data_IF_307473521686
#
_entry.id   IF_307473521686
#
_cell.length_a   1.000
_cell.length_b   1.000
_cell.length_c   1.000
_cell.angle_alpha   90.00
_cell.angle_beta   90.00
_cell.angle_gamma   90.00
#
_symmetry.space_group_name_H-M   'P 1'
#
loop_
_entity.id
_entity.type
_entity.pdbx_description
1 polymer ?
#
# COMPACT_ATOMS: atom_id res chain seq x y z
N UNK A 1 7.49 -16.79 -2.80
CA UNK A 1 7.41 -17.35 -1.84
C UNK A 1 7.96 -16.68 -0.38
N UNK A 2 8.09 -15.12 -1.11
CA UNK A 2 9.37 -13.99 -0.48
C UNK A 2 8.94 -12.75 -0.33
N UNK A 3 8.88 -11.99 0.68
CA UNK A 3 8.43 -10.65 1.06
C UNK A 3 9.42 -10.05 1.74
N UNK A 4 9.16 -8.73 1.26
CA UNK A 4 9.37 -7.63 2.65
C UNK A 4 8.62 -7.05 3.33
N UNK A 5 9.14 -6.99 4.84
CA UNK A 5 8.12 -6.68 5.75
C UNK A 5 8.72 -4.51 6.35
N UNK A 6 8.11 -4.00 5.65
CA UNK A 6 8.77 -2.62 5.34
C UNK A 6 8.00 -1.61 7.07
N UNK A 7 7.09 -2.49 7.33
CA UNK A 7 6.38 -1.58 8.21
C UNK A 7 5.43 -0.49 7.87
N UNK A 8 5.77 0.97 8.91
CA UNK A 8 5.53 2.18 8.99
C UNK A 8 6.59 3.02 7.97
N UNK A 9 6.02 3.15 7.08
CA UNK A 9 6.71 4.14 6.29
C UNK A 9 7.39 5.59 7.32
N UNK A 10 8.08 5.83 7.07
CA UNK A 10 8.10 7.57 7.50
C UNK A 10 8.04 8.83 7.10
N UNK A 11 7.21 9.63 8.15
CA UNK A 11 6.39 10.21 7.79
C UNK A 11 6.47 11.59 7.22
N UNK A 12 8.18 11.82 6.76
CA UNK A 12 8.75 13.12 6.56
C UNK A 12 10.11 12.47 5.53
N UNK A 13 11.16 12.84 6.73
CA UNK A 13 12.33 12.67 6.48
C UNK A 13 12.38 11.27 5.89
N UNK A 14 13.40 11.02 4.88
CA UNK A 14 13.96 9.42 4.32
C UNK A 14 12.37 9.36 3.88
N UNK A 15 11.45 9.36 3.69
CA UNK A 15 9.94 8.41 3.32
C UNK A 15 10.21 8.36 1.51
N UNK A 16 10.70 9.96 1.01
CA UNK A 16 10.92 9.53 -0.70
C UNK A 16 12.12 8.37 -1.05
N UNK A 17 13.07 8.99 -0.19
CA UNK A 17 14.31 7.61 -0.32
C UNK A 17 14.13 6.47 -0.34
N UNK A 18 13.17 6.06 1.04
CA UNK A 18 12.82 4.76 0.89
C UNK A 18 12.36 3.95 0.32
N UNK A 19 11.01 4.83 -0.56
CA UNK A 19 10.21 4.38 -1.59
C UNK A 19 10.96 4.08 -3.03
N UNK A 20 11.65 5.29 -3.56
CA UNK A 20 12.68 5.21 -4.28
C UNK A 20 13.58 3.77 -3.93
N UNK A 21 14.29 3.61 -3.12
CA UNK A 21 14.90 2.10 -2.68
C UNK A 21 14.52 0.78 -2.64
N UNK A 22 12.90 0.58 -2.74
CA UNK A 22 11.84 -0.29 -2.85
C UNK A 22 11.16 0.23 -4.35
N UNK A 23 11.89 0.34 -5.31
CA UNK A 23 11.19 0.46 -6.88
C UNK A 23 11.61 -0.62 -7.53
N UNK A 24 12.58 -1.05 -7.35
CA UNK A 24 13.42 -2.32 -7.93
C UNK A 24 13.75 -3.67 -7.22
N UNK A 25 12.33 -3.97 -5.46
CA UNK A 25 12.50 -4.82 -5.02
C UNK A 25 11.45 -5.79 -5.55
N UNK A 26 12.13 -7.01 -5.90
CA UNK A 26 11.18 -7.71 -6.66
C UNK A 26 10.12 -8.95 -5.74
N UNK A 27 10.69 -8.99 -4.38
CA UNK A 27 9.75 -9.40 -3.64
C UNK A 27 8.98 -8.78 -3.61
N UNK A 28 7.18 -9.10 -2.86
CA UNK A 28 6.28 -8.49 -2.50
C UNK A 28 6.90 -7.65 -1.30
N UNK A 29 6.13 -6.31 -1.13
CA UNK A 29 6.24 -5.36 0.14
C UNK A 29 5.33 -5.09 0.59
N UNK A 30 5.28 -5.18 2.36
CA UNK A 30 4.23 -5.48 3.38
C UNK A 30 4.37 -4.07 3.85
N UNK A 31 3.74 -3.44 3.86
CA UNK A 31 3.39 -2.10 4.67
C UNK A 31 2.19 -2.21 5.92
N UNK A 32 2.58 -1.66 6.77
CA UNK A 32 1.05 -0.78 7.29
C UNK A 32 1.05 0.63 7.10
N UNK A 33 -0.52 1.12 7.35
CA UNK A 33 -0.60 2.71 6.96
C UNK A 33 -1.89 2.73 7.73
N UNK A 34 -1.95 4.18 7.98
CA UNK A 34 -3.01 4.86 9.06
C UNK A 34 -3.96 5.49 8.53
N UNK A 35 -5.74 5.48 8.64
CA UNK A 35 -6.34 5.28 7.75
C UNK A 35 -6.17 7.17 7.06
N UNK A 36 -5.79 8.14 8.03
CA UNK A 36 -5.35 9.65 7.85
C UNK A 36 -4.60 9.29 6.55
N UNK A 37 -3.53 8.67 6.25
CA UNK A 37 -2.51 8.36 5.09
C UNK A 37 -2.57 7.64 4.03
N UNK A 38 -3.56 6.38 4.47
CA UNK A 38 -3.52 5.11 2.98
C UNK A 38 -3.85 6.10 1.48
N UNK A 39 -4.75 6.47 1.58
CA UNK A 39 -4.76 7.53 -0.14
C UNK A 39 -3.28 7.94 -0.74
N UNK A 40 -3.06 8.88 0.65
CA UNK A 40 -2.10 9.76 0.11
C UNK A 40 -0.95 8.92 -0.20
N UNK A 41 -0.55 7.55 0.40
CA UNK A 41 0.51 6.30 0.61
C UNK A 41 0.23 5.67 -0.65
N UNK A 42 -0.98 5.55 -1.13
CA UNK A 42 -1.21 4.55 -2.56
C UNK A 42 -1.01 5.71 -3.97
N UNK A 43 -0.85 7.14 -3.62
CA UNK A 43 -0.73 7.53 -4.75
C UNK A 43 0.49 7.69 -4.49
N UNK A 44 1.51 7.83 -3.60
CA UNK A 44 3.36 7.94 -3.91
C UNK A 44 3.48 6.44 -4.76
N UNK A 45 3.01 5.47 -4.12
CA UNK A 45 2.70 4.34 -4.53
C UNK A 45 2.82 4.32 -5.94
N UNK A 46 1.91 4.30 -6.46
CA UNK A 46 1.55 4.55 -8.47
C UNK A 46 2.66 5.43 -8.77
N UNK A 47 3.30 6.66 -8.01
CA UNK A 47 3.83 7.33 -8.70
C UNK A 47 5.16 6.70 -8.86
N UNK A 48 5.35 5.88 -7.68
CA UNK A 48 6.78 4.97 -7.47
C UNK A 48 7.12 3.76 -8.24
N UNK A 49 6.12 3.11 -8.64
CA UNK A 49 5.55 2.00 -8.76
C UNK A 49 5.17 1.46 -10.02
N UNK A 50 4.31 2.78 -10.47
CA UNK A 50 3.46 2.57 -11.69
C UNK A 50 2.24 2.04 -10.68
N UNK A 51 0.80 3.05 -11.77
CA UNK A 51 -0.47 2.53 -11.67
C UNK A 51 -1.19 1.23 -11.54
N UNK A 52 -0.52 0.46 -12.57
CA UNK A 52 -0.42 -0.54 -13.38
C UNK A 52 0.06 -1.83 -12.09
N UNK A 53 0.78 -1.56 -11.09
CA UNK A 53 1.25 -2.75 -10.24
C UNK A 53 0.28 -3.15 -9.47
N UNK A 54 0.13 -4.34 -8.91
CA UNK A 54 -0.80 -4.94 -8.71
C UNK A 54 -0.76 -4.47 -7.04
N UNK A 55 -1.56 -4.66 -6.34
CA UNK A 55 -1.86 -4.10 -4.73
C UNK A 55 -2.69 -4.93 -3.90
N UNK A 56 -2.91 -5.13 -2.52
CA UNK A 56 -3.80 -5.66 -1.96
C UNK A 56 -4.06 -4.93 -0.69
N UNK A 57 -5.16 -4.73 -0.11
CA UNK A 57 -5.49 -3.32 1.11
C UNK A 57 -6.44 -4.47 1.62
N UNK A 58 -5.72 -4.26 3.02
CA UNK A 58 -6.62 -5.19 3.89
C UNK A 58 -6.73 -4.17 5.09
N UNK A 59 -8.51 -4.14 5.91
CA UNK A 59 -8.65 -3.62 6.65
C UNK A 59 -9.30 -4.20 7.89
N UNK A 60 -8.76 -4.31 8.95
CA UNK A 60 -9.26 -4.95 10.58
C UNK A 60 -9.44 -6.31 10.36
N UNK A 61 -7.97 -7.04 10.38
CA UNK A 61 -8.21 -8.30 9.96
C UNK A 61 -8.40 -9.47 11.11
N UNK A 62 -8.72 -8.59 12.51
CA UNK A 62 -9.66 -8.90 13.60
C UNK A 62 -10.85 -8.75 14.24
N UNK A 63 -11.55 -7.87 13.02
CA UNK A 63 -12.53 -7.94 13.29
C UNK A 63 -13.84 -8.28 12.21
N UNK A 64 -14.79 -8.54 13.09
CA UNK A 64 -16.03 -9.24 11.47
C UNK A 64 -16.33 -8.59 10.28
N UNK A 65 -16.01 -7.31 10.44
CA UNK A 65 -16.23 -6.63 8.92
C UNK A 65 -14.57 -6.38 8.53
N UNK A 66 -13.83 -7.44 8.31
CA UNK A 66 -12.87 -7.83 7.38
C UNK A 66 -13.15 -7.45 6.05
N UNK A 67 -12.08 -6.23 5.55
CA UNK A 67 -12.55 -6.00 3.97
C UNK A 67 -11.33 -6.17 3.43
N UNK A 68 -11.07 -7.05 2.60
CA UNK A 68 -9.76 -6.77 1.55
C UNK A 68 -10.26 -6.18 -0.01
N UNK A 69 -9.24 -5.25 -0.63
CA UNK A 69 -9.47 -4.84 -1.45
C UNK A 69 -8.28 -4.78 -2.13
N UNK A 70 -8.19 -5.79 -3.97
CA UNK A 70 -7.73 -6.18 -5.02
C UNK A 70 -7.29 -5.88 -6.05
N UNK A 71 -6.19 -5.29 -7.04
CA UNK A 71 -6.42 -4.75 -8.22
C UNK A 71 -5.06 -3.92 -8.24
N UNK A 72 -5.00 -3.32 -9.68
CA UNK A 72 -3.89 -2.29 -9.74
C UNK A 72 -3.94 -1.06 -8.19
N UNK A 73 -2.62 -1.05 -8.88
CA UNK A 73 -2.73 0.62 -8.09
C UNK A 73 -3.69 1.62 -8.00
N UNK A 74 -4.15 1.79 -9.20
CA UNK A 74 -4.78 2.43 -10.08
C UNK A 74 -6.73 2.32 -9.63
N UNK A 75 -7.27 1.17 -9.38
CA UNK A 75 -7.86 0.49 -9.10
C UNK A 75 -8.19 0.55 -7.63
N UNK A 76 -6.98 0.60 -7.03
CA UNK A 76 -7.23 0.40 -5.01
C UNK A 76 -7.25 1.60 -4.71
N UNK A 77 -6.75 2.59 -5.86
CA UNK A 77 -6.81 4.40 -4.88
C UNK A 77 -8.10 4.47 -5.31
N UNK A 78 -8.76 4.31 -6.95
CA UNK A 78 -10.09 4.90 -7.32
C UNK A 78 -11.12 4.52 -6.19
N UNK A 79 -11.11 2.75 -6.26
CA UNK A 79 -11.92 2.31 -4.31
C UNK A 79 -11.72 3.26 -3.42
N UNK A 80 -10.60 3.91 -2.75
CA UNK A 80 -10.73 4.52 -1.20
C UNK A 80 -11.41 5.89 -1.91
N UNK A 81 -10.95 6.47 -2.73
CA UNK A 81 -11.61 7.91 -3.08
C UNK A 81 -12.82 8.18 -2.90
N UNK A 82 -13.75 6.88 -3.22
CA UNK A 82 -15.53 6.75 -3.00
C UNK A 82 -15.59 6.17 -2.21
N UNK A 83 -14.90 5.54 -1.13
CA UNK A 83 -15.01 4.86 -0.03
C UNK A 83 -14.79 5.16 1.23
N UNK A 84 -15.27 5.36 2.65
CA UNK A 84 -14.74 5.84 3.56
C UNK A 84 -13.77 5.07 4.06
N UNK A 85 -12.15 5.79 4.39
CA UNK A 85 -11.25 5.10 4.79
C UNK A 85 -11.40 5.10 6.44
N UNK A 86 -11.34 3.92 7.21
CA UNK A 86 -11.58 3.98 8.69
C UNK A 86 -10.36 2.74 8.90
N UNK A 87 -10.00 2.67 10.02
CA UNK A 87 -9.33 1.50 10.52
C UNK A 87 -8.00 1.40 10.31
N UNK A 88 -7.37 0.51 10.72
CA UNK A 88 -5.34 0.33 10.12
C UNK A 88 -5.59 -0.47 8.95
N UNK A 89 -4.86 -0.27 8.39
CA UNK A 89 -4.41 -1.27 6.87
C UNK A 89 -2.96 -1.85 7.04
N UNK A 90 -3.28 -3.15 6.09
CA UNK A 90 -2.19 -3.99 5.56
C UNK A 90 -2.43 -3.22 4.51
N UNK A 91 -1.05 -3.13 3.46
CA UNK A 91 -0.93 -2.72 2.32
C UNK A 91 0.12 -4.06 1.67
N UNK A 92 -0.34 -4.53 0.75
CA UNK A 92 0.62 -5.42 -0.61
C UNK A 92 0.94 -4.72 -1.19
N UNK A 93 2.14 -5.06 -1.76
CA UNK A 93 2.45 -4.45 -3.39
C UNK A 93 3.15 -5.06 -3.60
N UNK A 94 2.49 -5.77 -5.27
CA UNK A 94 3.61 -6.55 -6.00
C UNK A 94 5.50 -6.19 -5.77
N UNK A 95 5.60 -7.02 -6.02
CA UNK A 95 7.32 -6.36 -6.29
C UNK A 95 7.49 -6.07 -7.74
N UNK A 96 8.91 -5.99 -8.33
CA UNK A 96 9.09 -5.36 -9.33
C UNK A 96 9.21 -6.68 -10.32
N UNK A 97 8.54 -7.57 -11.31
CA UNK A 97 8.49 -8.18 -12.51
C UNK A 97 7.62 -8.02 -13.28
#
# INVERSE_FOLDING_TARGET
DRFCFEGFLPVKKGRQTRLKALADESRTLVFYESPHRLLKTLHEFADTFGGERLASVSREISKVYEETIRGTLAEVIAHFEEHPIKGEFVVCVQGLG
#
